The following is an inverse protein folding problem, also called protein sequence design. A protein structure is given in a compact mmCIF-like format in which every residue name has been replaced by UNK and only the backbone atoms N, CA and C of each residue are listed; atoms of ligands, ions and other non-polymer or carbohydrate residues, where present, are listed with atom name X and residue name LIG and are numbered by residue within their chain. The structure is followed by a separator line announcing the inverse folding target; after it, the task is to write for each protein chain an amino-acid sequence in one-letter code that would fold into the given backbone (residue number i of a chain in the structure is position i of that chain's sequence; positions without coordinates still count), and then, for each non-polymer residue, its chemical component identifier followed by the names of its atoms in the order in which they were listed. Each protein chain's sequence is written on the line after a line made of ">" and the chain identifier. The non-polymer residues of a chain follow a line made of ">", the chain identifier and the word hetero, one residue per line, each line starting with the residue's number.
data_IF_194891647777
#
_entry.id   IF_194891647777
#
_cell.length_a   1.000
_cell.length_b   1.000
_cell.length_c   1.000
_cell.angle_alpha   90.00
_cell.angle_beta   90.00
_cell.angle_gamma   90.00
#
_symmetry.space_group_name_H-M   'P 1'
#
loop_
_entity.id
_entity.type
_entity.pdbx_description
1 polymer ?
#
# COMPACT_ATOMS: atom_id res chain seq x y z
N UNK A 1 0.52 21.36 -4.80
CA UNK A 1 2.09 21.09 -4.74
C UNK A 1 1.76 21.30 -2.70
N UNK A 2 1.10 21.48 -2.22
CA UNK A 2 0.73 21.74 -0.72
C UNK A 2 0.64 20.41 0.03
N UNK A 3 -0.12 19.79 -1.07
CA UNK A 3 -0.97 18.14 -0.26
C UNK A 3 0.37 17.53 0.24
N UNK A 4 1.59 17.05 -0.96
CA UNK A 4 2.68 16.30 -0.51
C UNK A 4 3.25 17.14 0.63
N UNK A 5 3.58 17.87 1.03
CA UNK A 5 4.40 18.93 1.97
C UNK A 5 3.58 18.29 3.61
N UNK A 6 2.41 18.85 3.64
CA UNK A 6 1.44 18.16 4.28
C UNK A 6 0.89 16.94 5.15
N UNK A 7 1.25 15.97 4.32
CA UNK A 7 1.05 14.35 3.97
C UNK A 7 2.34 14.21 4.85
N UNK A 8 3.35 14.26 4.45
CA UNK A 8 5.09 14.44 4.86
C UNK A 8 5.01 14.96 6.54
N UNK A 9 4.27 16.11 7.09
CA UNK A 9 4.22 16.65 7.90
C UNK A 9 3.42 15.58 9.38
N UNK A 10 2.66 14.55 8.51
CA UNK A 10 1.94 14.01 9.49
C UNK A 10 2.13 12.41 9.68
N UNK A 11 3.50 12.21 9.15
CA UNK A 11 4.43 10.88 9.53
C UNK A 11 5.90 10.94 10.11
N UNK A 12 5.06 11.00 11.22
CA UNK A 12 5.82 12.01 12.24
C UNK A 12 6.91 9.91 12.78
N UNK A 13 6.91 8.94 12.51
CA UNK A 13 7.22 7.76 12.50
C UNK A 13 8.43 7.52 11.63
N UNK A 14 8.21 7.82 10.26
CA UNK A 14 8.73 7.43 9.15
C UNK A 14 9.90 8.45 8.98
N UNK A 15 9.83 9.56 9.67
CA UNK A 15 10.69 10.80 10.05
C UNK A 15 11.63 10.26 10.53
N UNK A 16 11.17 9.96 11.80
CA UNK A 16 11.69 9.39 13.16
C UNK A 16 12.82 8.08 12.56
N UNK A 17 13.02 7.45 11.49
CA UNK A 17 13.76 6.57 10.77
C UNK A 17 14.39 6.60 9.82
N UNK A 18 14.51 7.87 9.58
CA UNK A 18 15.57 8.41 8.39
C UNK A 18 14.91 7.96 7.02
N UNK A 19 13.81 8.52 6.57
CA UNK A 19 13.43 7.72 5.74
C UNK A 19 12.99 9.24 4.69
N UNK A 20 13.96 8.61 3.33
CA UNK A 20 14.02 9.73 2.71
C UNK A 20 13.09 10.48 1.56
N UNK A 21 12.09 11.14 1.87
CA UNK A 21 11.26 11.58 0.89
C UNK A 21 11.36 12.18 0.10
N UNK A 22 10.53 11.72 -1.01
CA UNK A 22 10.54 12.30 -2.62
C UNK A 22 9.23 12.94 -2.32
N UNK A 23 9.51 14.42 -2.86
CA UNK A 23 8.56 15.27 -2.59
C UNK A 23 8.08 15.58 -4.07
N UNK A 24 8.44 15.23 -5.24
CA UNK A 24 7.68 15.50 -6.44
C UNK A 24 7.74 13.77 -7.37
N UNK A 25 7.06 13.22 -6.60
CA UNK A 25 6.36 12.00 -6.95
C UNK A 25 5.51 11.94 -7.62
N UNK A 26 4.99 11.63 -9.07
CA UNK A 26 3.84 12.09 -9.66
C UNK A 26 3.34 10.28 -10.32
N UNK A 27 2.27 10.00 -10.08
CA UNK A 27 1.28 8.62 -10.62
C UNK A 27 1.26 9.34 -12.57
N UNK A 28 1.29 7.96 -13.15
CA UNK A 28 0.41 7.83 -14.29
C UNK A 28 -1.13 7.89 -14.09
N UNK A 29 -1.60 7.78 -13.49
CA UNK A 29 -2.56 7.97 -13.26
C UNK A 29 -3.20 8.05 -12.33
N UNK A 30 -4.76 8.40 -12.23
CA UNK A 30 -5.56 8.37 -10.43
C UNK A 30 -6.38 7.34 -10.20
N UNK A 31 -6.04 6.00 -11.24
CA UNK A 31 -6.83 4.56 -10.96
C UNK A 31 -5.72 3.90 -10.67
N UNK A 32 -5.71 2.41 -9.99
CA UNK A 32 -5.16 1.47 -9.45
C UNK A 32 -4.48 1.11 -10.55
N UNK A 33 -5.93 0.87 -11.56
CA UNK A 33 -5.27 -0.31 -12.83
C UNK A 33 -4.63 0.44 -14.01
N UNK A 34 -4.02 1.90 -13.78
CA UNK A 34 -3.40 3.03 -14.65
C UNK A 34 -2.51 2.60 -14.06
N UNK A 35 -2.29 3.05 -12.21
CA UNK A 35 -0.77 3.46 -11.98
C UNK A 35 0.25 2.73 -11.92
N UNK A 36 -0.46 1.17 -11.45
CA UNK A 36 -0.08 -0.01 -10.77
C UNK A 36 0.53 -0.69 -12.06
N UNK A 37 -0.21 -0.97 -13.31
CA UNK A 37 0.69 -1.41 -14.72
C UNK A 37 1.53 -0.18 -15.08
N UNK A 38 1.76 0.69 -15.25
CA UNK A 38 2.65 1.80 -14.97
C UNK A 38 3.97 2.16 -14.35
N UNK A 39 3.91 1.85 -12.76
CA UNK A 39 5.12 1.64 -11.61
C UNK A 39 5.97 0.31 -12.02
N UNK A 40 5.20 -0.56 -12.64
CA UNK A 40 6.20 -1.75 -12.83
C UNK A 40 6.26 -2.27 -14.11
N UNK A 41 5.74 -1.16 -15.20
CA UNK A 41 6.57 -1.21 -16.64
C UNK A 41 8.21 -0.53 -17.08
N UNK A 42 8.36 -1.23 -17.69
CA UNK A 42 9.78 -0.66 -18.39
C UNK A 42 9.90 1.07 -18.71
N UNK A 43 8.39 1.02 -19.18
CA UNK A 43 8.66 2.32 -20.00
C UNK A 43 8.27 3.44 -19.36
N UNK A 44 7.69 3.51 -17.77
CA UNK A 44 6.82 4.53 -16.93
C UNK A 44 6.27 5.47 -17.49
N UNK A 45 6.04 6.51 -16.83
CA UNK A 45 4.63 7.58 -17.17
C UNK A 45 5.16 8.37 -18.51
N UNK A 46 6.52 8.42 -18.91
CA UNK A 46 6.53 9.51 -19.97
C UNK A 46 6.26 9.07 -21.14
N UNK A 47 5.94 7.56 -21.23
CA UNK A 47 5.84 6.80 -22.58
C UNK A 47 4.73 6.03 -22.11
N UNK A 48 3.74 6.17 -21.40
CA UNK A 48 2.67 5.58 -20.97
C UNK A 48 1.47 4.90 -22.13
N UNK A 49 1.49 3.66 -22.65
CA UNK A 49 0.97 3.36 -23.21
C UNK A 49 -0.03 2.27 -22.80
N UNK A 50 -1.11 2.03 -22.53
CA UNK A 50 -1.95 1.27 -22.02
C UNK A 50 -2.12 -0.30 -22.44
N UNK A 51 -2.13 -0.09 -23.78
CA UNK A 51 -2.27 -1.36 -24.89
C UNK A 51 -1.31 -2.25 -24.73
N UNK A 52 0.01 -1.27 -24.67
CA UNK A 52 0.99 -1.99 -24.34
C UNK A 52 1.62 -2.64 -23.06
N UNK A 53 1.54 -2.20 -22.18
CA UNK A 53 1.86 -2.14 -21.05
C UNK A 53 1.49 -3.47 -20.47
N UNK A 54 -0.30 -3.67 -21.28
CA UNK A 54 -1.15 -4.76 -20.78
C UNK A 54 -0.68 -5.83 -21.50
N UNK A 55 -0.04 -5.88 -22.45
CA UNK A 55 1.07 -6.74 -23.11
C UNK A 55 2.07 -7.23 -23.11
N UNK A 56 2.86 -6.54 -22.90
CA UNK A 56 4.43 -6.47 -22.15
C UNK A 56 4.57 -7.43 -20.46
N UNK A 57 5.56 -7.84 -20.60
CA UNK A 57 5.80 -8.15 -19.28
C UNK A 57 6.27 -7.24 -17.95
N UNK A 58 5.80 -7.34 -16.93
CA UNK A 58 5.34 -6.57 -15.87
C UNK A 58 7.31 -6.73 -15.18
N UNK A 59 7.87 -5.75 -14.21
CA UNK A 59 9.24 -6.19 -13.53
C UNK A 59 9.08 -7.31 -12.74
N UNK A 60 8.28 -8.22 -11.63
CA UNK A 60 7.98 -8.69 -11.15
C UNK A 60 8.33 -10.18 -11.68
N UNK A 61 8.19 -10.73 -13.08
CA UNK A 61 8.50 -12.07 -13.67
C UNK A 61 9.59 -11.56 -13.90
N UNK A 62 10.17 -10.43 -14.48
CA UNK A 62 11.76 -10.47 -14.86
C UNK A 62 12.54 -10.55 -13.49
N UNK A 63 12.34 -10.20 -12.90
CA UNK A 63 12.81 -10.49 -10.94
C UNK A 63 12.60 -11.79 -10.53
N UNK A 64 11.82 -12.62 -11.04
CA UNK A 64 11.77 -14.19 -10.66
C UNK A 64 12.80 -14.99 -11.82
N UNK A 65 13.05 -14.49 -12.86
CA UNK A 65 14.04 -15.10 -14.31
C UNK A 65 15.44 -14.44 -13.30
N UNK A 66 15.55 -13.87 -12.88
CA UNK A 66 16.93 -13.48 -12.40
C UNK A 66 17.16 -14.12 -11.58
N UNK A 67 16.49 -15.03 -11.03
CA UNK A 67 16.75 -15.89 -9.51
C UNK A 67 16.55 -15.28 -8.15
N UNK A 68 15.40 -13.86 -8.30
CA UNK A 68 14.65 -13.67 -6.95
C UNK A 68 13.97 -14.32 -6.48
N UNK A 69 13.38 -14.40 -5.73
CA UNK A 69 11.95 -14.82 -5.13
C UNK A 69 10.91 -13.41 -4.67
N UNK A 70 10.20 -14.08 -5.70
CA UNK A 70 9.28 -12.69 -5.74
C UNK A 70 7.83 -13.48 -5.54
N UNK A 71 7.15 -12.10 -3.98
CA UNK A 71 5.99 -12.76 -3.50
C UNK A 71 4.71 -11.46 -3.98
N UNK A 72 4.22 -11.14 -4.05
CA UNK A 72 2.86 -10.32 -3.77
C UNK A 72 1.87 -10.79 -2.89
N UNK A 73 1.87 -9.82 -1.90
CA UNK A 73 0.82 -9.67 -0.75
C UNK A 73 -0.80 -8.71 -0.94
N UNK A 74 -1.58 -9.15 -1.00
CA UNK A 74 -2.67 -8.10 -1.20
C UNK A 74 -3.76 -7.46 -0.16
N UNK A 75 -3.85 -6.30 0.09
CA UNK A 75 -5.07 -6.12 0.60
C UNK A 75 -6.23 -5.13 0.09
N UNK A 76 -6.43 -5.21 -1.38
CA UNK A 76 -6.91 -4.27 -1.86
C UNK A 76 -7.76 -5.36 -3.36
N UNK A 77 -8.01 -4.80 -3.88
CA UNK A 77 -8.65 -5.49 -5.36
C UNK A 77 -7.69 -5.77 -6.40
N UNK A 78 -6.49 -7.31 -6.04
CA UNK A 78 -5.58 -7.82 -6.66
C UNK A 78 -4.82 -7.09 -7.47
N UNK A 79 -3.83 -7.16 -7.95
CA UNK A 79 -2.55 -6.86 -8.70
C UNK A 79 -2.19 -6.17 -10.06
N UNK A 80 -3.68 -5.38 -10.39
CA UNK A 80 -4.06 -5.38 -12.29
C UNK A 80 -3.26 -5.83 -13.09
N UNK A 81 -2.84 -7.37 -13.02
CA UNK A 81 -1.98 -8.38 -14.03
C UNK A 81 -0.40 -7.71 -13.83
N UNK A 82 -0.34 -7.12 -12.98
CA UNK A 82 1.42 -7.28 -12.68
C UNK A 82 2.13 -8.22 -12.00
N UNK A 83 1.26 -9.07 -11.80
CA UNK A 83 2.12 -10.33 -10.24
C UNK A 83 1.82 -11.41 -11.35
N UNK A 84 1.17 -11.19 -12.60
CA UNK A 84 1.04 -12.90 -13.23
C UNK A 84 1.91 -13.77 -13.49
N UNK A 85 1.89 -15.13 -12.82
CA UNK A 85 2.58 -15.75 -12.58
C UNK A 85 3.97 -16.12 -11.50
N UNK A 86 3.01 -14.71 -10.49
CA UNK A 86 3.91 -14.69 -9.07
C UNK A 86 3.13 -15.38 -8.47
N UNK A 87 3.93 -15.77 -7.09
CA UNK A 87 3.21 -16.26 -5.61
C UNK A 87 2.23 -14.91 -4.78
N UNK A 88 1.06 -15.39 -5.21
CA UNK A 88 0.04 -14.33 -4.47
C UNK A 88 -0.46 -14.57 -3.18
N UNK A 89 -0.16 -13.99 -1.82
CA UNK A 89 -1.12 -14.00 -0.67
C UNK A 89 -2.14 -13.11 -0.39
N UNK A 90 -3.48 -13.49 -0.68
CA UNK A 90 -4.46 -12.65 -0.35
C UNK A 90 -4.36 -12.73 1.19
N UNK A 91 -4.71 -11.46 1.82
CA UNK A 91 -5.19 -11.26 3.78
C UNK A 91 -6.46 -12.25 3.60
N UNK A 92 -6.76 -12.34 4.44
CA UNK A 92 -8.02 -13.52 4.79
C UNK A 92 -8.60 -13.05 6.14
N UNK A 93 -9.53 -13.29 6.40
CA UNK A 93 -10.20 -13.11 8.50
C UNK A 93 -9.20 -13.91 9.04
N UNK A 94 -9.21 -15.15 8.28
CA UNK A 94 -8.23 -16.54 8.86
C UNK A 94 -6.85 -16.40 9.59
N UNK A 95 -6.32 -15.53 8.86
CA UNK A 95 -4.82 -14.98 9.16
C UNK A 95 -4.64 -13.88 10.31
N UNK A 96 -5.96 -12.82 9.87
CA UNK A 96 -5.36 -11.72 11.45
C UNK A 96 -6.83 -11.44 11.79
N UNK A 97 -7.29 -12.08 12.33
CA UNK A 97 -8.99 -12.19 12.87
C UNK A 97 -8.99 -10.55 13.45
N UNK A 98 -8.10 -10.17 14.20
CA UNK A 98 -8.31 -8.56 14.85
C UNK A 98 -7.93 -7.31 14.23
N UNK A 99 -7.52 -7.96 12.92
CA UNK A 99 -7.52 -6.98 11.79
C UNK A 99 -8.40 -6.41 11.07
N UNK A 100 -9.54 -7.62 10.30
CA UNK A 100 -10.46 -7.38 9.89
C UNK A 100 -11.88 -7.58 10.48
N UNK A 101 -12.61 -6.82 9.66
CA UNK A 101 -13.75 -6.37 9.87
C UNK A 101 -14.53 -6.87 8.41
N UNK A 102 -15.44 -8.10 8.65
CA UNK A 102 -15.90 -8.33 7.03
C UNK A 102 -15.25 -8.44 6.12
N UNK A 103 -15.22 -8.28 5.09
CA UNK A 103 -14.25 -8.61 3.74
C UNK A 103 -13.27 -7.63 4.24
N UNK A 104 -13.07 -6.41 5.05
CA UNK A 104 -11.98 -5.66 5.03
C UNK A 104 -10.91 -5.86 6.16
N UNK A 105 -9.51 -6.46 5.89
CA UNK A 105 -9.01 -5.91 7.07
C UNK A 105 -8.03 -4.44 6.55
N UNK A 106 -7.40 -4.00 8.32
CA UNK A 106 -6.44 -2.64 8.12
C UNK A 106 -4.89 -3.33 7.60
N UNK A 107 -3.85 -2.75 7.25
CA UNK A 107 -3.30 -2.62 6.34
C UNK A 107 -1.90 -3.37 7.01
N UNK A 108 -2.29 -3.51 8.69
CA UNK A 108 -1.11 -4.38 9.70
C UNK A 108 -1.29 -6.20 9.36
N UNK A 109 -2.73 -6.11 8.70
CA UNK A 109 -2.84 -7.63 8.18
C UNK A 109 -1.90 -8.43 6.98
N UNK A 110 -1.28 -7.16 6.33
CA UNK A 110 0.00 -7.73 5.21
C UNK A 110 0.50 -7.79 6.08
N UNK A 111 1.53 -7.60 7.33
CA UNK A 111 2.77 -7.91 7.77
C UNK A 111 1.89 -9.69 8.65
N UNK A 112 0.93 -9.27 9.40
CA UNK A 112 0.49 -10.45 10.58
C UNK A 112 0.26 -11.60 8.96
N UNK A 113 0.09 -11.77 7.97
CA UNK A 113 -0.01 -12.49 7.21
C UNK A 113 0.80 -13.21 6.30
N UNK A 114 2.17 -12.50 6.40
CA UNK A 114 3.40 -13.14 6.23
C UNK A 114 3.63 -14.23 7.01
N UNK A 115 3.99 -15.71 6.45
CA UNK A 115 4.94 -16.53 7.45
C UNK A 115 6.47 -16.20 6.62
N UNK A 116 6.91 -16.08 7.03
CA UNK A 116 9.03 -15.90 6.74
C UNK A 116 9.49 -17.20 6.61
N UNK A 117 8.65 -18.16 7.56
CA UNK A 117 9.15 -19.15 7.04
C UNK A 117 9.14 -19.92 5.60
N UNK A 118 8.29 -19.92 4.83
CA UNK A 118 7.55 -19.76 3.85
C UNK A 118 7.91 -19.16 2.83
N UNK A 119 8.26 -17.86 2.92
CA UNK A 119 8.68 -16.62 2.33
C UNK A 119 10.64 -16.43 2.24
N UNK A 120 11.05 -16.50 2.92
CA UNK A 120 12.56 -16.41 3.16
C UNK A 120 13.07 -17.55 2.87
N UNK A 121 14.14 -17.99 1.79
CA UNK A 121 15.01 -19.22 1.58
C UNK A 121 16.37 -18.91 1.82
N UNK A 122 17.10 -19.84 2.07
CA UNK A 122 18.60 -19.61 2.35
C UNK A 122 19.08 -19.27 1.12
N UNK A 123 20.51 -18.12 1.24
CA UNK A 123 20.63 -17.72 -0.15
C UNK A 123 20.19 -17.45 -1.05
N UNK A 124 18.94 -17.04 -0.69
CA UNK A 124 18.17 -16.21 -1.75
C UNK A 124 17.54 -14.76 -1.73
N UNK A 125 17.76 -14.16 -2.45
CA UNK A 125 17.28 -12.82 -2.12
C UNK A 125 15.61 -12.86 -2.37
N UNK A 126 15.44 -11.92 -1.53
CA UNK A 126 13.64 -12.27 -1.46
C UNK A 126 12.94 -10.91 -1.76
N UNK A 127 11.92 -10.50 -2.76
CA UNK A 127 11.21 -9.68 -2.51
C UNK A 127 10.18 -9.24 -2.77
N UNK A 128 9.24 -8.93 -1.28
CA UNK A 128 7.34 -8.98 -1.28
C UNK A 128 7.14 -7.34 -1.26
N UNK A 129 5.90 -7.78 -2.57
CA UNK A 129 4.86 -6.61 -2.87
C UNK A 129 3.88 -6.44 -2.18
N UNK A 130 3.87 -5.86 -0.90
CA UNK A 130 2.47 -5.50 -0.21
C UNK A 130 2.11 -4.24 -0.80
N UNK A 131 0.54 -4.54 -1.51
CA UNK A 131 -0.24 -3.69 -1.89
C UNK A 131 -1.33 -3.39 -1.02
N UNK A 132 -1.01 -2.20 -0.58
CA UNK A 132 -1.57 -1.61 0.82
C UNK A 132 -3.15 -1.14 0.19
N UNK A 133 -3.96 -0.92 1.12
CA UNK A 133 -5.59 -0.53 0.95
C UNK A 133 -5.47 1.39 1.36
N UNK A 134 -4.40 1.47 2.22
CA UNK A 134 -3.91 2.86 2.13
C UNK A 134 -5.48 3.63 2.30
N UNK A 135 -5.28 4.76 1.88
CA UNK A 135 -6.05 5.81 1.94
C UNK A 135 -7.12 5.92 0.98
N UNK A 136 -7.13 4.52 0.06
CA UNK A 136 -8.39 4.34 -0.79
C UNK A 136 -10.01 5.14 -0.36
N UNK A 137 -10.12 6.34 -0.73
CA UNK A 137 -11.57 6.71 -1.11
C UNK A 137 -12.72 5.85 -1.05
N UNK A 138 -13.70 5.70 -0.97
CA UNK A 138 -14.05 7.30 -0.46
C UNK A 138 -14.05 7.38 0.93
N UNK A 139 -14.54 5.81 1.78
CA UNK A 139 -14.90 6.01 3.17
C UNK A 139 -13.37 5.90 3.97
N UNK A 140 -12.68 6.97 3.74
CA UNK A 140 -11.77 7.16 4.72
C UNK A 140 -11.30 6.61 5.98
N UNK A 141 -12.57 7.11 6.71
CA UNK A 141 -12.69 6.81 8.67
C UNK A 141 -12.50 5.02 8.43
N UNK A 142 -13.01 4.46 7.62
CA UNK A 142 -12.55 2.72 7.53
C UNK A 142 -11.10 2.61 7.28
N UNK A 143 -10.24 3.35 7.08
CA UNK A 143 -8.72 2.66 6.73
C UNK A 143 -7.80 2.64 7.75
N UNK A 144 -8.36 2.86 9.29
CA UNK A 144 -7.64 3.42 9.88
C UNK A 144 -8.70 2.49 11.37
N UNK A 145 -8.09 2.29 12.27
CA UNK A 145 -8.52 1.56 13.68
C UNK A 145 -8.85 2.56 14.57
N UNK A 146 -9.99 2.82 15.90
CA UNK A 146 -10.49 3.47 16.16
C UNK A 146 -9.69 4.67 16.86
N UNK A 147 -8.41 4.33 17.28
CA UNK A 147 -7.09 5.09 18.19
C UNK A 147 -6.24 5.62 17.39
N UNK A 148 -6.37 5.85 16.02
CA UNK A 148 -5.75 6.45 15.08
C UNK A 148 -6.82 7.62 14.89
N UNK A 149 -8.11 7.82 14.95
CA UNK A 149 -8.79 8.71 15.15
C UNK A 149 -8.54 10.25 16.09
N UNK A 150 -7.57 11.10 15.28
CA UNK A 150 -6.68 11.82 16.19
C UNK A 150 -7.75 13.61 15.86
N UNK A 151 -7.57 13.26 14.32
CA UNK A 151 -8.56 14.53 14.18
C UNK A 151 -9.67 14.43 13.83
N UNK A 152 -10.42 15.44 14.57
CA UNK A 152 -11.99 15.44 14.67
C UNK A 152 -12.21 16.80 14.31
N UNK A 153 -13.65 16.90 13.83
CA UNK A 153 -14.81 15.79 13.84
C UNK A 153 -14.24 15.11 12.18
N UNK A 154 -14.65 14.41 11.92
CA UNK A 154 -14.69 13.03 10.97
C UNK A 154 -15.52 12.78 10.06
N UNK A 155 -15.33 12.70 8.51
CA UNK A 155 -16.66 12.08 7.80
C UNK A 155 -17.01 10.24 8.11
N UNK A 156 -17.72 9.91 8.58
CA UNK A 156 -17.93 8.54 8.39
C UNK A 156 -18.81 7.97 7.41
N UNK A 157 -19.59 9.10 6.34
CA UNK A 157 -20.50 8.59 5.33
C UNK A 157 -19.58 8.08 4.49
N UNK A 158 -19.62 7.41 3.49
CA UNK A 158 -19.67 6.99 1.79
C UNK A 158 -20.03 8.09 0.74
N UNK A 159 -20.53 8.60 1.00
CA UNK A 159 -21.11 9.76 0.04
C UNK A 159 -20.32 11.29 0.85
N UNK A 160 -19.72 11.40 0.83
CA UNK A 160 -18.39 12.41 0.79
C UNK A 160 -19.45 13.97 0.45
N UNK A 161 -20.40 14.33 0.09
CA UNK A 161 -21.31 15.00 -0.10
C UNK A 161 -21.78 15.69 1.19
N UNK A 162 -22.49 14.59 1.42
CA UNK A 162 -23.03 14.33 2.74
C UNK A 162 -22.21 14.85 4.32
N UNK A 163 -20.82 15.38 3.90
CA UNK A 163 -19.95 15.87 4.89
C UNK A 163 -18.92 17.14 4.76
N UNK A 164 -18.75 17.98 5.57
CA UNK A 164 -17.59 19.05 5.38
C UNK A 164 -16.48 18.97 5.11
N UNK A 165 -15.83 19.84 4.41
CA UNK A 165 -14.53 19.40 3.71
C UNK A 165 -13.51 19.26 4.91
N UNK A 166 -14.00 19.60 6.26
CA UNK A 166 -13.16 19.87 6.84
C UNK A 166 -13.10 18.16 7.26
N UNK A 167 -14.37 17.72 7.92
CA UNK A 167 -14.42 15.90 7.89
C UNK A 167 -14.21 15.14 7.48
N UNK A 168 -13.71 15.24 5.88
CA UNK A 168 -13.22 14.68 4.86
C UNK A 168 -11.60 14.85 5.28
N UNK A 169 -11.10 16.01 5.64
CA UNK A 169 -9.67 16.07 5.25
C UNK A 169 -9.41 15.20 6.64
N UNK A 170 -9.78 15.87 7.77
CA UNK A 170 -9.68 14.96 8.79
C UNK A 170 -9.55 13.27 9.10
N UNK A 171 -10.71 12.69 8.22
CA UNK A 171 -10.67 11.28 7.91
C UNK A 171 -9.38 11.01 7.68
N UNK A 172 -9.10 11.74 5.81
CA UNK A 172 -7.84 10.96 5.40
C UNK A 172 -6.47 11.49 5.93
N UNK A 173 -6.53 12.61 7.12
CA UNK A 173 -5.39 12.91 7.52
C UNK A 173 -5.14 11.44 8.65
N UNK A 174 -6.39 11.19 9.48
CA UNK A 174 -6.34 9.56 9.91
C UNK A 174 -5.68 9.12 9.44
N UNK A 175 -6.08 8.57 8.06
CA UNK A 175 -5.58 7.32 7.34
C UNK A 175 -4.02 7.49 6.78
N UNK A 176 -3.33 8.79 7.20
CA UNK A 176 -2.08 9.32 6.75
C UNK A 176 -1.82 8.68 7.93
N UNK A 177 -1.71 9.01 8.87
CA UNK A 177 -1.26 8.61 10.02
C UNK A 177 -1.07 7.27 10.66
N UNK A 178 -2.07 6.17 10.16
CA UNK A 178 -2.17 5.07 10.35
C UNK A 178 -1.19 3.98 9.24
N UNK A 179 -1.31 5.08 8.10
CA UNK A 179 -0.45 4.29 6.92
C UNK A 179 1.14 4.66 7.72
N UNK A 180 1.37 5.79 8.11
CA UNK A 180 2.91 6.01 8.57
C UNK A 180 3.42 4.84 9.52
N UNK A 181 2.48 4.71 10.86
CA UNK A 181 2.51 3.86 11.82
C UNK A 181 2.71 2.12 10.72
N UNK A 182 2.05 1.99 10.05
CA UNK A 182 2.36 0.52 9.36
C UNK A 182 3.37 0.28 8.30
N UNK A 183 3.73 1.40 8.09
CA UNK A 183 5.15 1.31 7.11
C UNK A 183 6.23 1.11 8.04
N UNK A 184 6.12 2.37 9.08
CA UNK A 184 7.23 2.08 10.39
C UNK A 184 7.14 0.52 10.69
N UNK A 185 6.35 0.05 10.56
CA UNK A 185 6.08 -1.21 11.57
C UNK A 185 6.87 -2.24 10.40
N UNK A 186 6.48 -2.17 9.16
CA UNK A 186 7.33 -2.74 8.08
C UNK A 186 9.12 -2.67 8.20
N UNK A 187 9.53 -1.36 8.75
CA UNK A 187 10.81 -1.24 8.65
C UNK A 187 11.10 -1.82 9.66
N UNK A 188 10.44 -1.87 11.00
CA UNK A 188 11.17 -2.80 11.98
C UNK A 188 11.12 -3.83 11.90
N UNK A 189 10.17 -4.36 11.36
CA UNK A 189 9.92 -6.12 10.66
C UNK A 189 11.26 -6.57 9.94
N UNK A 190 11.53 -5.63 8.81
CA UNK A 190 12.37 -5.86 8.41
C UNK A 190 14.12 -5.78 9.19
N UNK A 191 13.68 -5.22 9.89
CA UNK A 191 15.04 -4.95 10.42
C UNK A 191 15.27 -6.08 11.92
N UNK A 192 14.54 -6.26 12.24
CA UNK A 192 14.34 -7.63 12.87
C UNK A 192 14.03 -8.82 12.42
N UNK A 193 14.80 -9.16 11.00
CA UNK A 193 14.88 -10.62 10.24
C UNK A 193 16.82 -10.66 10.03
N UNK A 194 17.33 -9.70 10.26
CA UNK A 194 18.90 -9.71 9.95
C UNK A 194 19.71 -10.11 11.93
#
# INVERSE_FOLDING_TARGET
>A
SSAASDVYKRQPQLRARNVIPFSKTISCGTSTDVSLPCMFSRVGRDRYDRDRILKEESLLPVLQRAGINVFWVDNQSGCKGVCKGVPSLSISKTKAPSLCSGPRCYDEALLAGIDTSEILKPGKTTVVFMHQLGNHGPAYSKRYPKNFEVFKPVCTDEKLNNCSREEIVNAYDNAILYTDHFLAGVIDWLKGLD
#
